data_IF_183367038304
#
_entry.id   IF_183367038304
#
_cell.length_a   1.000
_cell.length_b   1.000
_cell.length_c   1.000
_cell.angle_alpha   90.00
_cell.angle_beta   90.00
_cell.angle_gamma   90.00
#
_symmetry.space_group_name_H-M   'P 1'
#
loop_
_entity.id
_entity.type
_entity.pdbx_description
1 polymer ?
#
# COMPACT_ATOMS: atom_id res chain seq x y z
N UNK A 1 8.22 26.79 30.48
CA UNK A 1 6.92 25.86 29.56
C UNK A 1 7.80 25.10 28.22
N UNK A 2 8.14 24.28 28.76
CA UNK A 2 8.55 22.80 28.44
C UNK A 2 7.51 21.89 26.81
N UNK A 3 8.03 22.36 25.84
CA UNK A 3 7.28 21.70 25.06
C UNK A 3 7.64 20.20 24.91
N UNK A 4 6.77 19.66 25.38
CA UNK A 4 6.50 18.19 25.41
C UNK A 4 6.57 17.73 23.80
N UNK A 5 7.57 17.12 23.15
CA UNK A 5 8.22 16.38 21.52
C UNK A 5 6.90 15.42 21.71
N UNK A 6 6.04 15.45 20.79
CA UNK A 6 5.32 14.26 20.08
C UNK A 6 5.92 13.41 19.45
N UNK A 7 6.51 12.34 19.92
CA UNK A 7 7.12 11.29 19.16
C UNK A 7 5.86 10.53 18.40
N UNK A 8 5.82 10.72 17.25
CA UNK A 8 4.97 9.66 16.04
C UNK A 8 5.52 8.82 15.67
N UNK A 9 4.95 7.44 16.37
CA UNK A 9 5.08 6.41 16.27
C UNK A 9 4.88 5.88 14.73
N UNK A 10 5.29 5.90 13.94
CA UNK A 10 4.86 5.15 12.59
C UNK A 10 5.00 3.98 12.10
N UNK A 11 4.07 3.02 12.95
CA UNK A 11 3.93 1.95 12.41
C UNK A 11 3.65 1.19 11.26
N UNK A 12 4.64 1.12 10.48
CA UNK A 12 4.56 0.67 9.03
C UNK A 12 4.22 -0.66 9.06
N UNK A 13 2.69 -0.98 9.11
CA UNK A 13 2.21 -2.10 9.09
C UNK A 13 1.72 -2.34 7.53
N UNK A 14 2.26 -3.12 7.21
CA UNK A 14 1.93 -3.78 6.06
C UNK A 14 1.09 -5.29 6.38
N UNK A 15 -0.43 -5.10 6.38
CA UNK A 15 -1.14 -5.96 6.93
C UNK A 15 -1.73 -6.80 5.89
N UNK A 16 -1.33 -7.63 5.27
CA UNK A 16 -2.15 -9.29 4.34
C UNK A 16 -2.77 -9.97 5.84
N UNK A 17 -4.15 -10.04 5.34
CA UNK A 17 -5.17 -10.61 6.00
C UNK A 17 -4.70 -11.51 7.21
N UNK A 18 -5.30 -11.27 8.66
CA UNK A 18 -5.02 -11.92 9.50
C UNK A 18 -4.82 -13.91 9.45
N UNK A 19 -4.59 -14.14 10.64
CA UNK A 19 -4.43 -15.39 10.97
C UNK A 19 -3.37 -16.40 9.97
N UNK A 20 -2.38 -16.06 10.22
CA UNK A 20 -1.00 -17.35 10.61
C UNK A 20 0.49 -16.17 10.97
N UNK A 21 0.61 -16.07 11.64
CA UNK A 21 2.38 -15.97 12.41
C UNK A 21 2.98 -14.69 12.05
N UNK A 22 3.49 -14.40 13.30
CA UNK A 22 4.42 -13.41 13.07
C UNK A 22 5.60 -13.43 12.80
N UNK A 23 6.06 -14.54 12.17
CA UNK A 23 7.25 -14.62 10.75
C UNK A 23 7.01 -14.03 9.64
N UNK A 24 5.56 -13.71 9.01
CA UNK A 24 5.31 -13.24 8.35
C UNK A 24 5.25 -11.88 7.94
N UNK A 25 5.41 -11.31 8.89
CA UNK A 25 5.73 -9.82 9.07
C UNK A 25 7.07 -8.87 8.71
N UNK A 26 7.78 -9.90 9.37
CA UNK A 26 9.37 -10.03 9.16
C UNK A 26 9.93 -10.04 8.11
N UNK A 27 9.68 -11.06 7.59
CA UNK A 27 10.01 -10.61 5.37
C UNK A 27 9.59 -9.77 4.96
N UNK A 28 8.22 -9.34 5.69
CA UNK A 28 7.74 -7.62 4.10
C UNK A 28 8.33 -6.84 4.91
N UNK A 29 8.76 -6.93 6.09
CA UNK A 29 9.79 -5.22 6.82
C UNK A 29 11.06 -5.39 6.15
N UNK A 30 11.86 -6.58 5.81
CA UNK A 30 13.13 -6.88 5.28
C UNK A 30 13.07 -6.64 3.24
N UNK A 31 11.80 -5.87 3.13
CA UNK A 31 11.78 -5.67 1.53
C UNK A 31 11.30 -3.98 1.57
N UNK A 32 11.34 -3.37 2.78
CA UNK A 32 10.84 -1.72 2.81
C UNK A 32 12.16 -1.44 3.04
N UNK A 33 12.55 -0.21 2.07
CA UNK A 33 13.87 0.35 2.00
C UNK A 33 13.80 1.49 2.80
N UNK A 34 14.82 1.25 3.47
CA UNK A 34 15.33 2.78 4.83
C UNK A 34 15.12 4.39 4.19
N UNK A 35 14.73 4.48 3.24
CA UNK A 35 14.42 5.25 2.29
C UNK A 35 13.04 5.63 3.00
N UNK A 36 12.00 4.45 2.68
CA UNK A 36 10.72 4.48 3.05
C UNK A 36 10.45 4.77 3.90
N UNK A 37 11.11 4.52 5.25
CA UNK A 37 10.38 4.44 6.11
C UNK A 37 10.85 6.05 7.02
N UNK A 38 12.18 6.62 6.41
CA UNK A 38 11.98 7.90 6.68
C UNK A 38 11.08 8.75 6.39
N UNK A 39 10.93 8.39 4.83
CA UNK A 39 9.55 9.35 3.79
C UNK A 39 8.36 9.12 4.84
N UNK A 40 7.83 8.06 5.25
CA UNK A 40 6.76 7.66 6.26
C UNK A 40 5.98 8.52 7.10
N UNK A 41 7.86 8.34 8.14
CA UNK A 41 7.88 9.10 9.00
C UNK A 41 7.63 10.58 9.31
N UNK A 42 7.85 10.99 7.81
CA UNK A 42 8.00 12.74 7.68
C UNK A 42 6.55 12.85 6.92
N UNK A 43 5.46 12.01 6.55
CA UNK A 43 4.25 12.19 6.30
C UNK A 43 3.12 12.09 6.98
N UNK A 44 2.49 13.54 7.27
CA UNK A 44 1.74 14.00 8.02
C UNK A 44 0.21 14.02 7.47
N UNK A 45 -1.06 12.98 7.64
CA UNK A 45 -2.09 12.75 7.20
C UNK A 45 -2.63 14.32 6.93
N UNK A 46 -2.83 14.61 8.08
CA UNK A 46 -3.26 16.32 7.84
C UNK A 46 -2.84 17.19 6.48
N UNK A 47 -1.55 16.62 5.78
CA UNK A 47 -1.06 17.57 4.41
C UNK A 47 -1.32 16.63 3.21
N UNK A 48 -1.91 15.46 3.72
CA UNK A 48 -1.80 14.63 2.26
C UNK A 48 -3.06 15.19 1.78
N UNK A 49 -3.28 15.76 0.24
CA UNK A 49 -4.34 15.31 -0.66
C UNK A 49 -4.86 14.32 -1.02
N UNK A 50 -5.99 13.72 -0.78
CA UNK A 50 -6.21 12.29 -1.00
C UNK A 50 -6.63 12.29 -2.35
N UNK A 51 -7.11 13.18 -3.08
CA UNK A 51 -7.16 13.30 -4.60
C UNK A 51 -5.84 12.96 -5.47
N UNK A 52 -4.62 13.38 -4.89
CA UNK A 52 -3.58 12.63 -5.58
C UNK A 52 -2.89 11.79 -4.85
N UNK A 53 -3.66 11.26 -4.28
CA UNK A 53 -2.99 9.86 -3.48
C UNK A 53 -2.78 8.90 -4.43
N UNK A 54 -1.80 8.00 -5.01
CA UNK A 54 -2.11 7.16 -5.52
C UNK A 54 -1.52 5.73 -5.57
N UNK A 55 -1.71 4.43 -5.60
CA UNK A 55 -0.47 3.26 -5.31
C UNK A 55 -0.42 2.73 -6.71
N UNK A 56 0.46 2.28 -6.88
CA UNK A 56 1.17 1.52 -7.88
C UNK A 56 1.40 0.26 -7.70
N UNK A 57 1.16 -0.79 -8.35
CA UNK A 57 2.17 -2.38 -8.20
C UNK A 57 2.97 -2.58 -9.64
N UNK A 58 4.39 -3.29 -9.93
CA UNK A 58 5.08 -3.81 -10.73
C UNK A 58 4.58 -5.18 -10.28
N UNK A 59 4.50 -5.91 -11.01
CA UNK A 59 4.05 -7.19 -11.17
C UNK A 59 4.40 -7.87 -12.38
N UNK A 60 5.05 -9.38 -11.69
CA UNK A 60 5.14 -10.42 -12.94
C UNK A 60 4.25 -9.79 -14.26
N UNK A 61 4.59 -10.23 -15.29
CA UNK A 61 3.64 -10.57 -16.72
C UNK A 61 2.48 -11.60 -16.77
N UNK A 62 2.92 -12.35 -15.83
CA UNK A 62 2.41 -13.35 -15.35
C UNK A 62 0.85 -12.67 -14.34
N UNK A 63 0.56 -12.00 -13.80
CA UNK A 63 0.05 -11.61 -12.69
C UNK A 63 -0.75 -10.09 -13.13
N UNK A 64 -1.86 -10.15 -12.79
CA UNK A 64 -2.48 -8.99 -12.39
C UNK A 64 -3.56 -8.42 -11.77
N UNK A 65 -3.60 -7.27 -11.52
CA UNK A 65 -4.32 -7.12 -9.71
C UNK A 65 -5.52 -7.02 -10.32
N UNK A 66 -6.60 -7.79 -9.20
CA UNK A 66 -7.81 -8.58 -9.17
C UNK A 66 -8.91 -6.83 -9.51
N UNK A 67 -9.70 -7.19 -9.94
CA UNK A 67 -11.10 -5.92 -9.90
C UNK A 67 -11.25 -5.89 -8.07
N UNK A 68 -11.01 -4.46 -8.17
CA UNK A 68 -11.37 -3.84 -6.85
C UNK A 68 -9.98 -4.95 -5.88
N UNK A 69 -9.20 -5.36 -6.41
CA UNK A 69 -7.61 -5.64 -5.24
C UNK A 69 -6.87 -4.62 -4.99
N UNK A 70 -7.12 -3.83 -5.26
CA UNK A 70 -6.52 -2.35 -4.52
C UNK A 70 -6.97 -2.23 -3.56
N UNK A 71 -6.08 -1.71 -2.58
CA UNK A 71 -6.58 -1.24 -1.25
C UNK A 71 -5.57 -0.17 -0.50
N UNK A 72 -6.16 0.85 -0.13
CA UNK A 72 -5.28 1.59 0.95
C UNK A 72 -6.45 1.07 2.55
N UNK A 73 -5.43 0.93 3.61
CA UNK A 73 -6.01 0.68 4.89
C UNK A 73 -5.32 2.10 5.75
N UNK A 74 -6.25 2.62 5.96
CA UNK A 74 -5.84 3.64 7.32
C UNK A 74 -6.41 3.43 8.58
N UNK A 75 -5.28 3.15 9.77
CA UNK A 75 -5.90 2.81 10.94
C UNK A 75 -5.55 3.82 11.58
N UNK A 76 -6.24 4.35 12.53
CA UNK A 76 -6.31 6.19 13.27
C UNK A 76 -6.40 5.55 14.98
N UNK A 77 -5.00 5.26 15.65
CA UNK A 77 -4.95 5.60 17.05
C UNK A 77 -5.26 6.91 17.79
N UNK A 78 -5.83 6.58 19.37
CA UNK A 78 -6.03 7.80 19.89
C UNK A 78 -6.46 8.57 19.51
N UNK A 79 -7.54 8.70 18.82
CA UNK A 79 -8.54 10.29 18.72
C UNK A 79 -9.10 10.47 20.04
N UNK A 80 -9.00 11.90 20.58
CA UNK A 80 -9.66 12.23 21.76
C UNK A 80 -10.57 12.34 21.86
N UNK A 81 -11.57 12.38 21.39
CA UNK A 81 -13.31 11.69 21.65
C UNK A 81 -14.05 10.58 20.80
N UNK A 82 -13.01 9.14 20.78
CA UNK A 82 -13.39 8.37 19.73
C UNK A 82 -12.37 6.89 19.95
N UNK A 83 -13.31 5.89 19.58
CA UNK A 83 -12.35 4.91 19.07
C UNK A 83 -11.48 4.67 18.35
N UNK A 84 -10.39 3.85 18.49
CA UNK A 84 -8.99 3.91 17.15
C UNK A 84 -10.35 3.60 15.80
N UNK A 85 -10.10 3.78 14.61
CA UNK A 85 -10.93 3.60 13.50
C UNK A 85 -9.60 3.02 13.08
N UNK A 86 -10.44 2.26 11.87
CA UNK A 86 -9.88 1.24 10.95
C UNK A 86 -10.41 2.00 9.55
N UNK A 87 -10.02 2.81 8.47
CA UNK A 87 -10.86 2.47 7.25
C UNK A 87 -10.16 1.87 5.94
N UNK A 88 -10.91 0.89 5.47
CA UNK A 88 -10.27 0.33 4.21
C UNK A 88 -11.03 1.36 3.16
N UNK A 89 -10.10 2.21 2.11
CA UNK A 89 -10.49 2.60 0.91
C UNK A 89 -10.25 1.51 -0.33
N UNK A 90 -11.00 1.18 -1.46
CA UNK A 90 -10.91 0.13 -2.94
C UNK A 90 -10.46 1.21 -3.99
N UNK A 91 -9.24 1.33 -4.67
CA UNK A 91 -8.80 1.93 -5.48
C UNK A 91 -9.47 1.36 -7.07
N UNK A 92 -9.82 2.68 -7.82
CA UNK A 92 -9.72 2.52 -9.18
C UNK A 92 -8.59 2.62 -9.81
N UNK A 93 -8.61 1.93 -11.46
CA UNK A 93 -7.58 2.22 -12.07
C UNK A 93 -7.04 3.39 -12.54
N UNK A 94 -6.21 3.99 -12.65
CA UNK A 94 -5.60 5.32 -13.52
C UNK A 94 -5.45 4.93 -14.53
N UNK A 95 -5.70 4.64 -15.33
CA UNK A 95 -5.39 4.34 -16.92
C UNK A 95 -5.28 5.12 -17.67
N UNK A 96 -4.77 6.79 -17.12
CA UNK A 96 -4.28 7.95 -18.31
C UNK A 96 -2.90 7.48 -17.81
N UNK A 97 -1.97 7.73 -19.63
CA UNK A 97 -0.51 7.98 -19.40
C UNK A 97 0.13 8.78 -18.75
N UNK A 98 -0.13 9.28 -18.19
CA UNK A 98 0.64 10.85 -17.01
C UNK A 98 0.90 9.91 -16.09
N UNK A 99 -0.34 8.94 -15.61
CA UNK A 99 0.16 8.81 -14.01
C UNK A 99 1.22 7.64 -14.42
N UNK A 100 1.73 6.87 -15.51
CA UNK A 100 2.93 6.20 -15.43
C UNK A 100 4.05 6.82 -15.95
N UNK A 101 3.72 7.62 -16.35
CA UNK A 101 5.29 8.26 -17.18
C UNK A 101 6.47 8.61 -15.38
N UNK A 102 5.83 9.04 -14.52
CA UNK A 102 6.97 9.34 -13.25
C UNK A 102 7.41 7.49 -12.60
N UNK A 103 6.81 6.31 -13.21
CA UNK A 103 6.90 5.22 -12.68
C UNK A 103 8.23 4.86 -14.14
N UNK A 104 8.68 5.26 -15.48
CA UNK A 104 8.93 4.77 -16.45
C UNK A 104 10.51 4.12 -16.09
N UNK A 105 11.18 4.70 -15.03
CA UNK A 105 12.61 4.09 -14.80
C UNK A 105 12.37 2.89 -13.72
N UNK A 106 11.22 2.89 -13.10
CA UNK A 106 10.55 1.36 -12.96
C UNK A 106 10.35 0.03 -13.44
N UNK A 107 10.24 0.52 -14.80
CA UNK A 107 9.92 -0.58 -15.51
C UNK A 107 11.33 -1.72 -15.59
N UNK A 108 10.46 -3.20 -15.75
CA UNK A 108 11.39 -3.93 -16.02
C UNK A 108 11.18 -4.73 -16.94
N UNK A 109 11.78 -5.83 -17.58
CA UNK A 109 11.21 -6.65 -18.60
C UNK A 109 10.86 -7.96 -17.51
N UNK A 110 9.26 -8.75 -18.48
CA UNK A 110 8.71 -9.44 -17.39
C UNK A 110 8.12 -8.85 -16.84
N UNK A 111 7.59 -7.43 -16.12
CA UNK A 111 6.84 -6.68 -15.21
C UNK A 111 5.89 -6.18 -16.02
N UNK A 112 4.83 -5.62 -15.40
CA UNK A 112 4.20 -4.53 -16.02
C UNK A 112 3.71 -3.67 -14.45
N UNK A 113 3.71 -2.23 -15.04
CA UNK A 113 3.41 -1.31 -13.70
C UNK A 113 2.05 -0.98 -14.28
N UNK A 114 1.09 -1.09 -13.29
CA UNK A 114 -0.36 -0.64 -12.64
C UNK A 114 -0.58 0.56 -11.67
N UNK A 115 -1.11 1.69 -12.16
CA UNK A 115 -1.66 2.65 -11.17
C UNK A 115 -3.26 2.84 -10.72
N UNK A 116 -3.30 3.01 -9.29
CA UNK A 116 -4.41 3.04 -9.18
C UNK A 116 -4.74 4.30 -8.47
N UNK A 117 -6.46 4.77 -8.21
CA UNK A 117 -6.40 6.29 -7.52
C UNK A 117 -7.14 5.98 -6.99
N UNK A 118 -7.81 6.98 -5.87
CA UNK A 118 -9.07 6.52 -5.20
C UNK A 118 -10.34 7.17 -6.05
N UNK A 119 -11.56 6.60 -5.79
CA UNK A 119 -13.06 7.04 -6.30
C UNK A 119 -12.86 8.13 -5.80
N UNK A 120 -13.73 8.87 -6.41
CA UNK A 120 -14.42 10.47 -6.34
C UNK A 120 -14.75 10.54 -4.63
N UNK A 121 -16.18 9.24 -4.16
CA UNK A 121 -16.24 9.35 -3.03
C UNK A 121 -15.26 8.85 -1.90
N UNK A 122 -14.49 8.30 -2.60
CA UNK A 122 -13.58 8.17 -1.25
C UNK A 122 -12.35 9.07 -1.15
N UNK A 123 -12.27 9.88 -1.86
CA UNK A 123 -11.98 10.90 -1.59
C UNK A 123 -12.23 11.18 -0.14
N UNK A 124 -13.33 12.38 -0.32
CA UNK A 124 -14.38 12.59 0.50
C UNK A 124 -14.56 11.75 1.66
N UNK A 125 -14.31 10.23 1.37
CA UNK A 125 -14.43 9.73 2.90
C UNK A 125 -13.21 9.84 3.46
N UNK A 126 -11.92 9.92 2.73
CA UNK A 126 -10.69 10.15 3.20
C UNK A 126 -10.20 11.56 3.98
N UNK A 127 -10.93 13.15 2.98
CA UNK A 127 -10.78 14.07 3.88
C UNK A 127 -11.75 14.12 5.08
N UNK A 128 -12.72 13.54 4.76
CA UNK A 128 -13.79 13.37 6.14
C UNK A 128 -13.03 12.81 7.41
N UNK A 129 -12.43 11.68 7.71
CA UNK A 129 -11.33 10.56 8.44
C UNK A 129 -10.11 11.92 8.62
N UNK A 130 -9.36 12.60 7.81
CA UNK A 130 -8.22 13.35 7.43
C UNK A 130 -8.68 14.48 8.69
N UNK A 131 -10.15 15.34 8.83
CA UNK A 131 -10.41 16.32 9.17
C UNK A 131 -10.99 16.01 11.07
N UNK A 132 -11.65 14.37 10.82
CA UNK A 132 -11.65 14.24 12.27
C UNK A 132 -10.39 13.45 13.24
N UNK A 133 -9.04 13.41 12.34
CA UNK A 133 -8.10 12.84 13.07
C UNK A 133 -7.40 13.73 13.86
N UNK A 134 -8.15 15.02 14.25
CA UNK A 134 -7.23 16.51 14.63
C UNK A 134 -6.94 16.03 16.59
N UNK A 135 -5.76 15.67 16.63
CA UNK A 135 -5.69 15.45 17.87
C UNK A 135 -5.05 13.57 18.18
N UNK A 136 -5.33 12.87 16.63
CA UNK A 136 -5.03 11.32 16.91
C UNK A 136 -3.57 11.09 17.66
N UNK A 137 -3.13 10.14 18.11
CA UNK A 137 -2.07 9.89 18.84
C UNK A 137 -0.88 9.23 17.78
N UNK A 138 -1.63 8.09 16.96
CA UNK A 138 -0.91 7.98 15.78
C UNK A 138 -1.79 7.31 14.73
N UNK A 139 -1.44 7.43 13.38
CA UNK A 139 -1.78 6.82 12.33
C UNK A 139 -0.67 5.94 11.18
N UNK A 140 -1.28 5.05 10.74
CA UNK A 140 -0.54 3.86 9.88
C UNK A 140 -1.38 4.01 8.49
N UNK A 141 -0.94 3.64 7.71
CA UNK A 141 -1.60 3.61 6.02
C UNK A 141 -0.39 2.18 5.30
N UNK A 142 -1.02 1.70 4.28
CA UNK A 142 -0.97 0.23 4.49
C UNK A 142 -1.75 0.17 3.42
N UNK A 143 -0.99 -0.19 1.85
CA UNK A 143 -1.61 -0.57 0.64
C UNK A 143 -1.15 -2.07 0.38
N UNK A 144 -2.29 -2.42 0.02
CA UNK A 144 -2.22 -3.73 0.02
C UNK A 144 -3.16 -4.26 -1.99
N UNK A 145 -1.97 -5.25 -2.41
CA UNK A 145 -2.80 -5.51 -4.12
C UNK A 145 -3.05 -7.28 -3.99
N UNK A 146 -4.03 -7.42 -4.26
CA UNK A 146 -5.01 -9.18 -4.21
C UNK A 146 -4.41 -9.04 -5.78
N UNK A 147 -3.88 -10.22 -6.50
CA UNK A 147 -3.38 -10.40 -7.45
C UNK A 147 -4.50 -11.57 -7.99
N UNK A 148 -4.21 -12.10 -9.35
CA UNK A 148 -5.20 -13.09 -9.87
C UNK A 148 -3.94 -13.38 -11.02
N UNK A 149 -3.71 -14.88 -11.02
CA UNK A 149 -2.73 -15.29 -12.43
C UNK A 149 -3.61 -15.34 -14.16
N UNK A 150 -2.57 -14.76 -14.85
CA UNK A 150 -3.42 -14.69 -16.20
C UNK A 150 -2.99 -15.83 -17.03
N UNK A 151 -1.63 -16.53 -16.50
CA UNK A 151 -1.17 -17.29 -17.33
C UNK A 151 -0.45 -18.21 -16.12
N UNK A 152 0.07 -19.35 -16.19
CA UNK A 152 1.20 -19.93 -15.10
C UNK A 152 2.02 -19.40 -15.15
N UNK A 153 2.46 -19.30 -13.27
CA UNK A 153 3.94 -18.81 -13.18
C UNK A 153 4.75 -19.51 -12.82
N UNK A 154 4.56 -20.97 -13.34
CA UNK A 154 6.05 -21.86 -13.12
C UNK A 154 6.60 -21.66 -11.76
N UNK A 155 7.75 -22.13 -11.82
CA UNK A 155 8.40 -22.40 -10.57
C UNK A 155 9.26 -21.16 -9.87
N UNK A 156 9.26 -19.47 -10.73
CA UNK A 156 9.81 -18.99 -11.01
C UNK A 156 9.63 -17.59 -9.85
N UNK A 157 10.13 -17.10 -9.03
CA UNK A 157 10.22 -15.75 -8.18
C UNK A 157 9.03 -15.27 -8.88
N UNK A 158 8.28 -15.03 -8.04
CA UNK A 158 7.09 -13.85 -8.09
C UNK A 158 7.11 -12.48 -7.31
N UNK A 159 8.70 -11.72 -7.84
CA UNK A 159 8.55 -10.62 -7.26
C UNK A 159 8.36 -9.51 -7.50
N UNK A 160 7.56 -8.51 -6.31
CA UNK A 160 6.32 -7.57 -6.71
C UNK A 160 7.13 -6.32 -6.10
N UNK A 161 6.75 -5.49 -6.46
CA UNK A 161 6.97 -3.75 -5.94
C UNK A 161 5.93 -3.19 -5.63
N UNK A 162 5.73 -2.76 -4.61
CA UNK A 162 4.32 -1.66 -4.45
C UNK A 162 5.14 -0.34 -4.15
N UNK A 163 4.49 0.67 -5.06
CA UNK A 163 4.80 2.23 -4.51
C UNK A 163 3.51 3.31 -4.14
N UNK A 164 3.92 3.63 -3.92
CA UNK A 164 2.84 5.51 -3.46
C UNK A 164 3.34 6.17 -3.39
N UNK A 165 2.61 7.16 -4.24
CA UNK A 165 2.24 8.82 -4.44
C UNK A 165 1.64 9.45 -3.14
N UNK A 166 2.02 10.85 -2.60
CA UNK A 166 1.02 11.87 -2.25
C UNK A 166 1.84 12.97 -2.98
N UNK A 167 0.79 13.98 -2.66
CA UNK A 167 0.65 15.28 -3.02
C UNK A 167 2.37 15.89 -2.62
N UNK A 168 2.88 15.56 -1.54
CA UNK A 168 4.54 16.07 -1.48
C UNK A 168 5.66 15.36 -1.26
N UNK A 169 5.30 14.14 -2.03
CA UNK A 169 6.37 13.38 -2.31
C UNK A 169 6.53 12.62 -3.32
N UNK A 170 6.11 12.77 -4.24
CA UNK A 170 5.89 11.68 -5.44
C UNK A 170 5.74 10.73 -5.84
N UNK A 171 6.18 9.44 -6.43
CA UNK A 171 5.94 7.65 -6.14
C UNK A 171 7.29 7.81 -5.79
N UNK A 172 6.88 7.05 -5.02
CA UNK A 172 8.00 6.08 -3.35
C UNK A 172 7.94 5.11 -3.96
N UNK A 173 8.92 3.95 -3.29
CA UNK A 173 8.73 2.83 -3.80
C UNK A 173 8.41 2.16 -1.80
N UNK A 174 7.52 1.46 -1.62
CA UNK A 174 7.20 0.44 -0.17
C UNK A 174 7.59 -0.41 -0.03
N UNK A 175 7.28 -1.50 -1.03
CA UNK A 175 7.98 -2.12 -0.50
C UNK A 175 8.86 -3.09 -2.50
N UNK A 176 10.12 -3.57 -1.93
CA UNK A 176 10.56 -3.68 -3.25
C UNK A 176 11.05 -5.09 -3.16
N UNK A 177 10.95 -5.73 -4.67
CA UNK A 177 10.93 -7.22 -4.78
C UNK A 177 10.63 -8.02 -4.13
N UNK A 178 9.31 -8.06 -3.16
CA UNK A 178 9.05 -9.05 -2.44
C UNK A 178 8.80 -10.31 -3.12
N UNK A 179 9.10 -10.93 -2.82
CA UNK A 179 8.84 -12.36 -3.52
C UNK A 179 7.37 -13.05 -2.90
N UNK A 180 6.64 -12.79 -3.44
CA UNK A 180 5.28 -13.58 -3.33
C UNK A 180 4.90 -14.81 -2.31
N UNK A 181 5.87 -16.18 -2.84
CA UNK A 181 6.21 -17.02 -2.45
C UNK A 181 6.92 -17.14 -0.78
N UNK A 182 7.72 -16.10 -1.05
CA UNK A 182 8.37 -16.15 0.36
C UNK A 182 7.37 -16.33 1.53
N UNK A 183 6.38 -15.31 1.12
CA UNK A 183 4.96 -14.85 2.50
C UNK A 183 4.09 -15.51 2.70
N UNK A 184 3.85 -16.49 1.80
CA UNK A 184 2.79 -17.42 1.43
C UNK A 184 3.31 -18.81 1.59
N UNK A 185 2.66 -19.91 1.77
CA UNK A 185 2.87 -21.28 1.48
C UNK A 185 2.67 -21.33 0.12
N UNK A 186 2.80 -22.10 -0.84
CA UNK A 186 2.65 -22.86 -1.74
C UNK A 186 1.24 -23.25 -2.08
N UNK A 187 0.41 -23.98 -1.00
CA UNK A 187 -0.89 -24.12 -1.09
C UNK A 187 -1.84 -22.78 -0.64
N UNK A 188 -1.52 -21.96 0.01
CA UNK A 188 -1.57 -20.31 0.39
C UNK A 188 -1.43 -19.30 -0.90
N UNK A 189 -1.12 -20.04 -2.02
CA UNK A 189 -0.51 -18.82 -2.89
C UNK A 189 -1.60 -19.44 -3.62
N UNK A 190 -1.57 -20.44 -4.22
CA UNK A 190 -2.62 -20.89 -5.01
C UNK A 190 -4.35 -20.48 -4.54
N UNK A 191 -4.72 -20.63 -3.32
CA UNK A 191 -5.81 -20.45 -3.07
C UNK A 191 -5.62 -18.35 -2.96
N UNK A 192 -4.63 -17.72 -2.76
CA UNK A 192 -4.67 -15.96 -3.01
C UNK A 192 -4.56 -15.67 -3.77
N UNK A 193 -3.94 -16.40 -5.26
CA UNK A 193 -3.77 -15.61 -6.40
C UNK A 193 -4.16 -16.72 -6.94
N UNK A 194 -5.56 -16.66 -7.19
CA UNK A 194 -6.78 -17.99 -8.15
C UNK A 194 -6.76 -16.96 -9.68
N UNK A 195 -6.73 -17.58 -10.85
CA UNK A 195 -7.09 -17.21 -12.28
C UNK A 195 -7.73 -15.99 -12.19
N UNK A 196 -7.38 -15.26 -13.02
CA UNK A 196 -8.04 -14.33 -13.59
C UNK A 196 -9.35 -14.26 -14.69
N UNK A 197 -10.66 -14.14 -14.08
CA UNK A 197 -11.94 -14.30 -14.50
C UNK A 197 -12.39 -13.10 -15.72
#
# INVERSE_FOLDING_TARGET
MISRGRTIRVAGALLAAASAGACANLTVMSHVPLSTLSRLASLKLAEIDPAELRVAARLPDALEPRSHGVKVRIDVAGMKHGRDSATELILEPAVEPSELTPLSAQRRAGHRIWAYRLSHSDVDRLKALIAATGGASGVSIAAGVEACYRKPYGSAALLTTTFLKTNATGFFVLTEDLDLRSIVSQQDLALRVPPCL
#
